data_IF_874802850109
#
_entry.id   IF_874802850109
#
_cell.length_a   1.000
_cell.length_b   1.000
_cell.length_c   1.000
_cell.angle_alpha   90.00
_cell.angle_beta   90.00
_cell.angle_gamma   90.00
#
_symmetry.space_group_name_H-M   'P 1'
#
loop_
_entity.id
_entity.type
_entity.pdbx_description
1 polymer ?
#
# COMPACT_ATOMS: atom_id res chain seq x y z
N UNK A 1 -1.35 17.17 0.42
CA UNK A 1 -0.77 16.22 -0.34
C UNK A 1 -0.93 14.97 -0.63
N UNK A 2 -1.25 13.54 -0.92
CA UNK A 2 -1.87 12.53 -0.84
C UNK A 2 -0.73 11.47 -0.68
N UNK A 3 -1.09 10.72 0.14
CA UNK A 3 -0.44 9.36 0.71
C UNK A 3 -1.65 8.11 0.26
N UNK A 4 -0.78 7.48 -0.25
CA UNK A 4 -1.71 6.31 -0.75
C UNK A 4 -0.78 5.32 -0.03
N UNK A 5 -1.60 4.26 0.76
CA UNK A 5 -0.70 2.77 1.54
C UNK A 5 -1.18 2.16 0.91
N UNK A 6 -1.04 0.50 0.36
CA UNK A 6 -1.51 -0.44 0.23
C UNK A 6 -1.47 -1.40 1.07
N UNK A 7 -2.79 -1.79 1.16
CA UNK A 7 -3.24 -2.47 2.33
C UNK A 7 -3.59 -4.27 1.36
N UNK A 8 -2.82 -5.36 1.85
CA UNK A 8 -3.05 -6.86 1.82
C UNK A 8 -3.53 -7.81 3.02
N UNK A 9 -4.11 -8.38 2.70
CA UNK A 9 -4.17 -9.62 4.13
C UNK A 9 -2.90 -10.07 4.57
N UNK A 10 -2.37 -10.15 5.90
CA UNK A 10 -1.34 -10.82 5.88
C UNK A 10 -0.20 -9.75 5.75
N UNK A 11 -0.47 -8.24 5.93
CA UNK A 11 0.34 -6.96 5.73
C UNK A 11 1.12 -7.05 7.48
N UNK A 12 2.15 -6.54 7.24
CA UNK A 12 3.15 -6.54 8.92
C UNK A 12 2.57 -5.82 9.42
N UNK A 13 1.93 -4.96 10.65
CA UNK A 13 1.49 -3.93 11.34
C UNK A 13 2.60 -2.88 11.10
N UNK A 14 4.12 -3.44 11.59
CA UNK A 14 4.31 -2.06 12.25
C UNK A 14 5.47 -1.43 10.54
N UNK A 15 5.14 -2.56 9.18
CA UNK A 15 6.02 -1.88 8.10
C UNK A 15 4.26 -0.57 7.48
N UNK A 16 3.62 -0.17 8.48
CA UNK A 16 2.96 0.69 7.68
C UNK A 16 2.56 1.31 8.94
N UNK A 17 2.41 1.05 10.27
CA UNK A 17 2.04 2.49 11.31
C UNK A 17 3.41 3.19 11.44
N UNK A 18 4.41 2.77 11.54
CA UNK A 18 5.84 3.38 11.67
C UNK A 18 5.55 4.35 10.57
N UNK A 19 5.98 4.45 9.30
CA UNK A 19 5.95 5.96 8.51
C UNK A 19 5.04 6.15 8.26
N UNK A 20 3.45 5.95 8.74
CA UNK A 20 2.06 5.84 8.73
C UNK A 20 2.11 7.33 9.26
N UNK A 21 2.72 6.88 10.77
CA UNK A 21 2.32 7.56 11.84
C UNK A 21 3.38 9.07 11.96
N UNK A 22 4.60 8.95 10.67
CA UNK A 22 5.05 10.46 10.88
C UNK A 22 4.45 10.94 9.57
N UNK A 23 4.29 10.24 8.55
CA UNK A 23 3.58 11.22 7.22
C UNK A 23 2.14 12.03 7.98
N UNK A 24 1.61 11.02 8.17
CA UNK A 24 0.27 11.58 8.53
C UNK A 24 0.17 12.88 9.23
N UNK A 25 0.91 13.45 10.37
CA UNK A 25 0.86 14.35 10.87
C UNK A 25 2.15 15.84 10.07
N UNK A 26 2.37 15.25 8.79
CA UNK A 26 2.85 16.27 8.07
C UNK A 26 1.58 17.43 7.46
N UNK A 27 1.69 18.91 7.42
CA UNK A 27 0.36 19.59 7.50
C UNK A 27 -0.13 19.64 5.98
N UNK A 28 -1.37 19.24 5.88
CA UNK A 28 -1.87 19.12 4.93
C UNK A 28 -1.64 17.56 4.02
N UNK A 29 -1.15 16.83 4.72
CA UNK A 29 -0.99 15.29 4.56
C UNK A 29 -2.61 14.48 4.21
N UNK A 30 -3.28 14.11 3.31
CA UNK A 30 -4.31 13.20 3.32
C UNK A 30 -3.59 11.94 3.07
N UNK A 31 -3.91 11.16 3.65
CA UNK A 31 -3.67 9.63 4.03
C UNK A 31 -5.26 8.78 4.02
N UNK A 32 -5.22 7.80 2.58
CA UNK A 32 -5.60 6.62 2.48
C UNK A 32 -4.79 4.96 2.33
N UNK A 33 -5.52 4.38 2.38
CA UNK A 33 -5.47 2.80 3.29
C UNK A 33 -6.50 2.33 1.70
N UNK A 34 -5.69 2.16 0.48
CA UNK A 34 -6.14 1.13 -0.28
C UNK A 34 -5.70 -0.32 -0.57
N UNK A 35 -7.22 -0.80 -0.87
CA UNK A 35 -6.94 -2.59 -0.85
C UNK A 35 -7.92 -3.11 -1.97
N UNK A 36 -7.98 -4.58 -2.19
CA UNK A 36 -8.71 -4.62 -3.03
C UNK A 36 -9.97 -4.91 -3.10
N UNK A 37 -10.12 -4.59 -1.98
CA UNK A 37 -11.86 -4.20 -1.62
C UNK A 37 -11.99 -3.45 -0.24
N UNK A 38 -12.96 -2.72 0.11
CA UNK A 38 -13.50 -1.86 1.06
C UNK A 38 -13.78 -3.05 2.14
N UNK A 39 -13.04 -2.35 3.43
CA UNK A 39 -13.37 -3.26 4.55
C UNK A 39 -11.89 -3.44 5.58
N UNK A 40 -12.22 -4.34 6.45
CA UNK A 40 -11.00 -4.64 7.43
C UNK A 40 -9.84 -5.23 6.92
N UNK A 41 -8.92 -5.04 6.35
CA UNK A 41 -7.81 -5.53 6.15
C UNK A 41 -6.72 -6.20 6.89
N UNK A 42 -6.39 -7.32 7.50
CA UNK A 42 -6.02 -7.80 8.92
C UNK A 42 -4.26 -7.81 8.77
N UNK A 43 -3.72 -8.01 9.76
CA UNK A 43 -2.49 -7.88 9.65
C UNK A 43 -1.76 -9.34 9.78
N UNK A 44 -0.37 -10.07 9.40
CA UNK A 44 -0.11 -11.13 9.59
C UNK A 44 -0.60 -11.85 11.22
N UNK A 45 -0.11 -10.76 12.25
CA UNK A 45 -0.43 -11.57 14.01
C UNK A 45 -2.45 -12.12 13.91
N UNK A 46 -3.06 -11.46 12.84
CA UNK A 46 -3.84 -11.57 13.03
C UNK A 46 -5.14 -10.89 14.32
N UNK A 47 -4.18 -10.01 15.22
CA UNK A 47 -4.96 -9.35 16.24
C UNK A 47 -5.38 -7.48 15.95
N UNK A 48 -4.71 -7.47 14.54
CA UNK A 48 -4.44 -5.93 14.44
C UNK A 48 -5.42 -5.92 13.00
N UNK A 49 -6.29 -5.16 12.41
CA UNK A 49 -6.41 -5.32 11.15
C UNK A 49 -6.57 -3.42 11.08
N UNK A 50 -6.78 -2.74 9.73
CA UNK A 50 -6.63 -1.63 9.37
C UNK A 50 -8.01 -1.38 8.02
N UNK A 51 -8.93 -0.83 8.33
CA UNK A 51 -9.90 -0.56 7.57
C UNK A 51 -9.29 0.49 6.34
N UNK A 52 -9.99 -0.23 5.00
CA UNK A 52 -9.35 0.33 3.65
C UNK A 52 -10.80 0.97 3.71
N UNK A 53 -10.63 2.25 3.04
CA UNK A 53 -12.09 2.55 2.43
C UNK A 53 -11.79 3.09 1.07
N UNK A 54 -11.11 2.52 0.56
CA UNK A 54 -10.74 2.77 -1.12
C UNK A 54 -10.25 1.47 -1.18
N UNK A 55 -10.60 1.26 -3.29
CA UNK A 55 -10.21 -0.32 -3.40
C UNK A 55 -9.01 0.41 -4.61
N UNK A 56 -8.41 -0.52 -4.88
CA UNK A 56 -7.31 -0.62 -5.96
C UNK A 56 -7.74 0.43 -7.29
N UNK A 57 -8.94 0.20 -7.47
CA UNK A 57 -9.24 0.87 -8.75
C UNK A 57 -9.96 2.11 -8.80
N UNK A 58 -9.87 2.35 -7.25
CA UNK A 58 -10.24 3.85 -6.60
C UNK A 58 -9.39 4.73 -6.60
N UNK A 59 -7.85 4.05 -6.44
CA UNK A 59 -6.77 4.81 -6.48
C UNK A 59 -5.63 5.03 -7.58
N UNK A 60 -6.28 6.89 -7.63
CA UNK A 60 -5.79 7.19 -9.36
C UNK A 60 -4.57 8.03 -9.28
N UNK A 61 -4.45 8.96 -8.36
CA UNK A 61 -3.32 9.74 -8.05
C UNK A 61 -2.77 9.61 -6.92
N UNK A 62 -1.65 9.91 -6.49
CA UNK A 62 -1.02 9.38 -5.16
C UNK A 62 0.07 10.76 -5.30
N UNK A 63 0.71 11.81 -4.36
CA UNK A 63 1.72 12.04 -4.26
C UNK A 63 3.01 10.97 -3.78
N UNK A 64 2.36 9.99 -2.92
CA UNK A 64 3.63 8.90 -2.16
C UNK A 64 2.70 7.70 -2.80
N UNK A 65 3.13 7.11 -3.62
CA UNK A 65 2.99 5.58 -2.91
C UNK A 65 3.70 4.68 -2.11
N UNK A 66 2.73 4.32 -1.27
CA UNK A 66 3.50 3.29 -0.01
C UNK A 66 3.64 2.41 -0.13
N UNK A 67 4.38 1.04 -0.60
CA UNK A 67 4.22 -0.32 -0.54
C UNK A 67 4.67 -0.86 0.80
N UNK A 68 4.17 -1.20 1.55
CA UNK A 68 4.79 -2.26 2.71
C UNK A 68 4.72 -3.96 2.51
N UNK A 69 5.38 -4.39 3.33
CA UNK A 69 5.62 -6.04 3.20
C UNK A 69 4.58 -6.52 4.39
N UNK A 70 5.06 -7.68 4.58
CA UNK A 70 4.79 -8.60 5.11
C UNK A 70 4.25 -10.03 4.65
N UNK A 71 3.98 -11.18 4.89
CA UNK A 71 3.55 -12.30 4.18
C UNK A 71 2.34 -12.37 3.19
N UNK A 72 1.86 -11.43 3.09
CA UNK A 72 0.69 -11.09 2.04
C UNK A 72 1.51 -10.67 0.74
N UNK A 73 2.66 -10.29 0.64
CA UNK A 73 3.27 -9.79 -0.49
C UNK A 73 3.68 -10.96 -1.54
N UNK A 74 3.86 -12.95 -0.89
CA UNK A 74 3.99 -13.38 -1.73
C UNK A 74 2.96 -14.34 -2.63
N UNK A 75 1.60 -14.06 -1.86
CA UNK A 75 0.73 -14.64 -2.71
C UNK A 75 -0.17 -13.02 -3.88
N UNK A 76 0.77 -12.66 -3.44
CA UNK A 76 0.51 -10.90 -4.06
C UNK A 76 1.20 -11.05 -5.24
N UNK A 77 2.10 -11.58 -5.44
CA UNK A 77 3.41 -11.11 -6.67
C UNK A 77 2.36 -12.02 -8.26
N UNK A 78 1.45 -12.63 -7.76
CA UNK A 78 0.61 -13.50 -9.22
C UNK A 78 -0.57 -12.73 -9.06
N UNK A 79 -1.25 -11.25 -8.89
CA UNK A 79 -2.51 -11.01 -9.01
C UNK A 79 -2.06 -9.88 -9.66
N UNK A 80 -2.43 -9.96 -10.57
CA UNK A 80 -2.58 -8.74 -11.84
C UNK A 80 -3.26 -8.03 -11.53
N UNK A 81 -4.28 -7.23 -10.73
CA UNK A 81 -4.90 -6.22 -10.31
C UNK A 81 -4.14 -5.35 -9.64
N UNK A 82 -3.54 -6.00 -8.48
CA UNK A 82 -2.55 -5.02 -7.84
C UNK A 82 -1.13 -4.66 -8.84
N UNK A 83 -0.66 -5.73 -9.39
CA UNK A 83 0.37 -4.99 -10.55
C UNK A 83 0.05 -4.24 -11.38
N UNK A 84 -1.55 -4.21 -11.85
CA UNK A 84 -1.51 -3.18 -12.71
C UNK A 84 -2.02 -1.82 -11.83
N UNK A 85 -1.83 -1.17 -10.36
CA UNK A 85 -2.48 -0.31 -9.66
C UNK A 85 -1.25 -0.22 -9.15
N UNK A 86 -0.07 -0.59 -9.41
CA UNK A 86 1.39 -0.41 -9.19
C UNK A 86 1.93 0.46 -9.89
N UNK A 87 1.82 0.20 -11.06
CA UNK A 87 2.58 0.48 -12.11
C UNK A 87 1.51 1.78 -12.75
N UNK A 88 -0.03 1.72 -12.50
CA UNK A 88 -0.78 2.86 -12.78
C UNK A 88 -0.48 4.32 -11.51
N UNK A 89 -0.50 4.05 -10.63
CA UNK A 89 -0.13 4.64 -9.26
C UNK A 89 0.99 5.36 -9.29
N UNK A 90 2.21 4.33 -9.88
CA UNK A 90 3.50 5.22 -9.47
C UNK A 90 4.17 6.02 -10.76
N UNK A 91 3.01 5.80 -12.09
CA UNK A 91 3.17 6.56 -12.83
C UNK A 91 2.49 8.23 -12.27
N UNK A 92 1.63 8.02 -11.70
CA UNK A 92 1.07 9.05 -11.30
C UNK A 92 2.12 10.22 -10.10
N UNK A 93 2.66 9.46 -9.45
CA UNK A 93 3.04 9.61 -8.17
C UNK A 93 4.24 10.81 -8.39
N UNK A 94 4.82 11.29 -7.15
CA UNK A 94 6.29 12.17 -7.31
C UNK A 94 7.07 10.81 -6.23
N UNK A 95 6.24 10.21 -5.33
CA UNK A 95 7.56 9.33 -5.21
C UNK A 95 6.52 8.13 -4.45
N UNK A 96 7.34 7.25 -4.76
CA UNK A 96 7.11 5.53 -4.35
C UNK A 96 8.05 4.98 -3.71
N UNK A 97 7.81 4.34 -2.50
CA UNK A 97 8.63 3.50 -1.62
C UNK A 97 8.13 2.73 -0.99
N UNK A 98 9.05 1.72 -1.32
CA UNK A 98 9.00 -0.17 -0.73
C UNK A 98 8.98 -0.06 0.76
N UNK A 99 8.58 -0.96 1.86
CA UNK A 99 9.03 -0.96 2.78
C UNK A 99 9.38 -2.34 2.87
N UNK A 100 10.25 -3.22 3.99
CA UNK A 100 10.53 -5.00 4.18
C UNK A 100 10.77 -5.23 2.11
N UNK A 101 9.96 -6.26 2.65
CA UNK A 101 9.72 -7.49 0.98
C UNK A 101 8.47 -6.69 0.31
N UNK A 102 7.61 -5.37 0.18
CA UNK A 102 6.94 -4.78 -0.32
C UNK A 102 7.80 -4.67 -2.09
N UNK A 103 9.00 -3.82 -2.03
CA UNK A 103 10.09 -3.99 -2.91
C UNK A 103 9.87 -5.38 -3.99
N UNK A 104 9.37 -6.57 -3.78
CA UNK A 104 8.95 -7.56 -4.70
C UNK A 104 8.24 -7.20 -5.33
N UNK A 105 6.71 -6.43 -5.26
CA UNK A 105 6.00 -6.40 -5.79
C UNK A 105 6.32 -4.80 -7.01
N UNK A 106 6.82 -4.45 -6.48
CA UNK A 106 7.52 -3.10 -7.02
C UNK A 106 8.23 -3.81 -8.81
N UNK A 107 9.06 -4.64 -7.70
CA UNK A 107 10.16 -5.40 -8.98
C UNK A 107 9.20 -5.81 -9.91
N UNK A 108 8.39 -6.57 -9.70
CA UNK A 108 7.64 -7.81 -9.93
C UNK A 108 6.11 -6.94 -11.48
N UNK A 109 6.08 -5.82 -10.91
CA UNK A 109 5.35 -4.37 -11.40
C UNK A 109 6.64 -3.78 -12.37
N UNK A 110 7.30 -4.60 -12.21
CA UNK A 110 8.82 -3.17 -13.32
C UNK A 110 8.86 -2.20 -13.04
N UNK A 111 8.67 -1.78 -11.75
CA UNK A 111 8.70 -0.32 -11.56
C UNK A 111 10.16 0.34 -10.80
N UNK A 112 10.74 -0.79 -10.37
CA UNK A 112 12.08 -0.75 -10.10
C UNK A 112 13.14 -1.70 -10.37
#
# INVERSE_FOLDING_TARGET
MRLSILLRDGFTALDIVGGYEVLANLPGMDVEFVAPAAGLVWADTRRLALQAWRTYAQADATDILYVPGGPGVKPGLDDAELMATIVRVHKASTWTVGICNGVEWLGKAGVI
#
